data_IF_122539187653
#
_entry.id   IF_122539187653
#
_cell.length_a   1.000
_cell.length_b   1.000
_cell.length_c   1.000
_cell.angle_alpha   90.00
_cell.angle_beta   90.00
_cell.angle_gamma   90.00
#
_symmetry.space_group_name_H-M   'P 1'
#
loop_
_entity.id
_entity.type
_entity.pdbx_description
1 polymer ?
#
# COMPACT_ATOMS: atom_id res chain seq x y z
N UNK A 1 17.04 6.50 -26.44
CA UNK A 1 16.72 7.45 -24.78
C UNK A 1 15.27 7.49 -24.10
N UNK A 2 14.60 7.71 -25.07
CA UNK A 2 12.86 7.87 -24.74
C UNK A 2 12.31 6.16 -24.45
N UNK A 3 12.49 5.51 -24.16
CA UNK A 3 12.16 4.13 -24.21
C UNK A 3 12.98 3.64 -22.82
N UNK A 4 13.80 3.93 -21.98
CA UNK A 4 14.24 3.99 -20.72
C UNK A 4 13.72 4.96 -19.64
N UNK A 5 13.32 6.00 -20.34
CA UNK A 5 12.94 6.88 -19.76
C UNK A 5 10.82 7.04 -19.36
N UNK A 6 11.01 6.23 -20.17
CA UNK A 6 9.39 5.84 -20.02
C UNK A 6 9.46 4.93 -19.08
N UNK A 7 10.10 3.94 -19.03
CA UNK A 7 9.98 2.19 -18.26
C UNK A 7 10.22 2.95 -16.75
N UNK A 8 11.35 3.77 -16.77
CA UNK A 8 11.83 4.21 -15.51
C UNK A 8 10.47 5.06 -14.45
N UNK A 9 9.67 5.98 -15.65
CA UNK A 9 8.31 6.64 -14.88
C UNK A 9 7.58 6.18 -14.78
N UNK A 10 7.09 4.95 -15.86
CA UNK A 10 6.35 3.83 -15.50
C UNK A 10 6.37 2.96 -13.84
N UNK A 11 8.08 2.37 -14.02
CA UNK A 11 8.27 1.76 -12.52
C UNK A 11 7.73 2.77 -11.27
N UNK A 12 8.56 4.23 -11.51
CA UNK A 12 8.39 4.63 -9.84
C UNK A 12 7.09 5.31 -10.07
N UNK A 13 5.92 5.38 -10.92
CA UNK A 13 4.83 5.90 -10.67
C UNK A 13 3.85 4.05 -10.50
N UNK A 14 4.27 3.26 -10.64
CA UNK A 14 3.23 2.14 -10.24
C UNK A 14 4.13 1.57 -8.77
N UNK A 15 5.20 1.93 -8.32
CA UNK A 15 5.51 1.75 -6.86
C UNK A 15 5.32 2.86 -6.26
N UNK A 16 4.57 3.67 -6.24
CA UNK A 16 4.23 5.04 -5.55
C UNK A 16 2.71 4.68 -5.01
N UNK A 17 2.18 4.80 -6.18
CA UNK A 17 0.74 3.56 -6.15
C UNK A 17 0.77 2.48 -5.50
N UNK A 18 1.76 1.25 -5.68
CA UNK A 18 1.57 0.29 -5.06
C UNK A 18 1.73 0.13 -3.64
N UNK A 19 2.41 1.65 -3.06
CA UNK A 19 2.93 1.55 -1.92
C UNK A 19 2.02 2.85 -1.30
N UNK A 20 0.78 3.76 -2.07
CA UNK A 20 -0.37 4.61 -1.36
C UNK A 20 -1.60 3.82 -1.17
N UNK A 21 -1.78 3.17 -2.20
CA UNK A 21 -3.13 2.27 -1.88
C UNK A 21 -3.15 1.69 -0.41
N UNK A 22 -2.17 0.77 -0.03
CA UNK A 22 -2.06 -0.24 1.44
C UNK A 22 -2.29 1.56 2.56
N UNK A 23 -1.63 2.40 2.52
CA UNK A 23 -1.42 3.21 3.04
C UNK A 23 -2.53 3.87 3.61
N UNK A 24 -3.43 4.36 2.16
CA UNK A 24 -4.61 5.28 2.12
C UNK A 24 -5.62 4.45 2.66
N UNK A 25 -6.00 3.43 2.21
CA UNK A 25 -6.60 1.96 2.72
C UNK A 25 -7.01 1.64 4.18
N UNK A 26 -5.71 1.79 4.79
CA UNK A 26 -5.69 1.50 6.55
C UNK A 26 -5.89 2.98 7.00
N UNK A 27 -5.12 4.09 6.63
CA UNK A 27 -5.52 5.24 7.13
C UNK A 27 -7.01 5.78 6.60
N UNK A 28 -7.53 5.80 5.68
CA UNK A 28 -8.81 6.07 5.51
C UNK A 28 -10.19 5.25 6.00
N UNK A 29 -10.06 3.86 6.56
CA UNK A 29 -10.71 3.28 7.40
C UNK A 29 -10.52 3.39 8.74
N UNK A 30 -9.38 3.91 9.29
CA UNK A 30 -9.42 4.39 10.18
C UNK A 30 -9.89 5.74 10.98
N UNK A 31 -9.72 6.56 9.79
CA UNK A 31 -10.56 7.82 9.50
C UNK A 31 -12.63 7.81 9.82
N UNK A 32 -12.48 7.02 9.14
CA UNK A 32 -13.92 6.63 8.70
C UNK A 32 -14.50 6.11 10.25
N UNK A 33 -13.51 5.34 10.71
CA UNK A 33 -13.65 4.72 12.10
C UNK A 33 -14.07 6.12 12.67
N UNK A 34 -12.83 6.66 13.16
CA UNK A 34 -12.99 7.80 14.06
C UNK A 34 -14.04 8.96 14.09
N UNK A 35 -14.50 8.86 12.87
CA UNK A 35 -15.99 9.90 12.54
C UNK A 35 -17.24 9.24 12.77
N UNK A 36 -17.02 7.62 12.96
CA UNK A 36 -18.44 7.02 13.33
C UNK A 36 -18.14 6.76 15.04
N UNK A 37 -16.95 7.07 15.43
CA UNK A 37 -17.06 7.52 16.54
C UNK A 37 -17.37 8.17 17.63
N UNK A 38 -18.05 9.17 17.17
CA UNK A 38 -18.81 10.39 17.33
C UNK A 38 -20.19 9.98 17.73
N UNK A 39 -20.66 8.75 17.10
CA UNK A 39 -22.05 8.60 17.14
C UNK A 39 -22.10 8.00 18.53
N UNK A 40 -23.23 8.22 19.22
CA UNK A 40 -23.87 8.12 20.50
C UNK A 40 -24.09 6.33 20.59
N UNK A 41 -23.45 5.24 21.30
CA UNK A 41 -24.30 3.95 21.04
C UNK A 41 -23.25 3.20 20.46
N UNK A 42 -22.21 2.99 19.24
CA UNK A 42 -21.62 2.36 18.59
C UNK A 42 -19.94 2.83 19.40
N UNK A 43 -20.03 3.28 20.16
CA UNK A 43 -18.21 3.49 20.53
C UNK A 43 -17.51 2.53 20.74
N UNK A 44 -18.19 1.58 21.48
CA UNK A 44 -17.24 0.53 22.25
C UNK A 44 -17.25 -0.28 20.85
N UNK A 45 -17.72 -0.62 19.74
CA UNK A 45 -17.81 -1.70 18.78
C UNK A 45 -16.15 -0.59 18.28
N UNK A 46 -16.13 0.84 17.86
CA UNK A 46 -15.43 1.60 16.72
C UNK A 46 -14.19 1.61 17.59
N UNK A 47 -14.39 1.50 18.74
CA UNK A 47 -12.74 1.44 19.56
C UNK A 47 -12.37 -0.17 19.53
N UNK A 48 -12.68 -1.10 20.19
CA UNK A 48 -12.62 -2.47 19.46
C UNK A 48 -11.73 -2.84 17.97
N UNK A 49 -12.62 -2.05 17.01
CA UNK A 49 -11.74 -2.34 15.73
C UNK A 49 -11.07 -1.51 15.53
N UNK A 50 -11.11 -0.07 16.28
CA UNK A 50 -9.90 0.05 15.86
C UNK A 50 -8.64 -0.12 16.49
N UNK A 51 -8.79 -0.43 17.77
CA UNK A 51 -7.70 -1.13 18.94
C UNK A 51 -7.01 -2.02 17.45
N UNK A 52 -7.91 -3.43 17.44
CA UNK A 52 -7.70 -4.40 16.52
C UNK A 52 -6.44 -4.00 15.05
N UNK A 53 -7.10 -2.92 14.45
CA UNK A 53 -5.95 -2.83 13.36
C UNK A 53 -4.29 -2.09 13.91
N UNK A 54 -5.00 -1.45 15.11
CA UNK A 54 -3.53 -1.13 15.51
C UNK A 54 -2.70 -2.04 16.27
N UNK A 55 -3.27 -2.83 16.76
CA UNK A 55 -2.36 -3.64 16.65
C UNK A 55 -1.96 -4.75 16.13
N UNK A 56 -2.45 -5.05 14.84
CA UNK A 56 -2.01 -5.85 13.45
C UNK A 56 -1.39 -4.66 12.55
N UNK A 57 -0.81 -3.56 12.75
CA UNK A 57 -0.14 -2.95 12.13
C UNK A 57 0.67 -2.85 13.20
N UNK A 58 0.72 -2.74 14.80
CA UNK A 58 2.25 -3.16 15.48
C UNK A 58 2.32 -4.36 15.70
N UNK A 59 1.91 -5.26 14.93
CA UNK A 59 2.52 -6.82 14.80
C UNK A 59 3.55 -6.58 13.50
N UNK A 60 3.75 -5.74 12.91
CA UNK A 60 4.32 -5.88 11.85
C UNK A 60 5.68 -4.62 11.49
N UNK A 61 5.46 -4.10 12.55
CA UNK A 61 6.05 -2.81 13.06
C UNK A 61 6.79 -2.87 14.30
N UNK A 62 6.87 -3.91 14.86
CA UNK A 62 7.73 -3.92 15.78
C UNK A 62 7.37 -3.44 16.92
N UNK A 63 5.94 -3.35 17.09
CA UNK A 63 5.02 -2.72 18.46
C UNK A 63 4.81 -1.24 18.12
N UNK A 64 5.31 -0.47 16.69
CA UNK A 64 4.96 0.74 16.91
C UNK A 64 4.08 0.58 15.20
N UNK A 65 2.64 1.04 15.56
CA UNK A 65 1.71 0.89 14.82
C UNK A 65 2.11 1.64 13.24
N UNK A 66 2.71 2.93 13.64
CA UNK A 66 3.11 3.36 12.21
C UNK A 66 4.14 2.76 11.53
N UNK A 67 5.20 2.34 12.00
CA UNK A 67 6.04 1.18 11.22
C UNK A 67 5.47 -0.26 10.70
N UNK A 68 4.83 -0.23 10.76
CA UNK A 68 3.45 -1.35 10.20
C UNK A 68 3.29 -1.01 9.64
N UNK A 69 2.81 0.33 9.32
CA UNK A 69 2.12 0.85 8.07
C UNK A 69 2.97 0.81 6.88
N UNK A 70 3.99 1.63 7.79
CA UNK A 70 5.25 1.24 6.48
C UNK A 70 5.98 0.68 5.71
N UNK A 71 5.63 -0.86 6.76
CA UNK A 71 6.10 -2.24 6.31
C UNK A 71 5.21 -2.52 4.93
N UNK A 72 4.30 -2.25 5.87
CA UNK A 72 2.74 -2.89 4.10
C UNK A 72 3.13 -2.04 3.47
N UNK A 73 2.80 -0.75 3.41
CA UNK A 73 3.51 -0.09 2.17
C UNK A 73 4.64 -0.25 1.13
N UNK A 74 5.45 -0.62 1.97
CA UNK A 74 7.04 -0.70 1.44
C UNK A 74 7.27 -1.90 0.83
N UNK A 75 6.55 -3.00 1.34
CA UNK A 75 6.53 -4.37 0.67
C UNK A 75 5.30 -4.29 -0.36
N UNK A 76 3.95 -3.88 -0.30
CA UNK A 76 3.51 -3.43 -1.77
C UNK A 76 3.65 -3.07 -2.94
N UNK A 77 5.02 -1.59 -2.25
CA UNK A 77 5.57 -1.00 -3.74
C UNK A 77 6.09 -1.64 -4.19
N UNK A 78 7.39 -2.47 -3.31
CA UNK A 78 8.56 -3.37 -4.07
C UNK A 78 7.90 -4.46 -4.68
N UNK A 79 6.78 -5.69 -4.43
CA UNK A 79 5.82 -6.38 -5.37
C UNK A 79 5.29 -5.56 -6.53
N UNK A 80 5.07 -4.24 -6.08
CA UNK A 80 4.57 -3.46 -8.01
C UNK A 80 5.81 -3.20 -8.41
N UNK A 81 6.86 -2.41 -7.99
CA UNK A 81 7.87 -2.59 -8.59
C UNK A 81 8.35 -3.58 -9.30
N UNK A 82 8.63 -4.96 -8.69
CA UNK A 82 8.80 -6.55 -9.41
C UNK A 82 7.56 -6.95 -10.67
N UNK A 83 6.30 -6.36 -10.67
CA UNK A 83 5.83 -6.65 -11.42
C UNK A 83 5.66 -5.50 -12.29
N UNK A 84 5.89 -4.42 -12.57
CA UNK A 84 6.17 -3.65 -13.55
C UNK A 84 7.01 -3.85 -14.58
N UNK A 85 8.34 -4.43 -13.81
CA UNK A 85 9.67 -4.89 -14.53
C UNK A 85 9.52 -6.21 -15.05
N UNK A 86 8.87 -7.16 -14.26
CA UNK A 86 8.35 -8.29 -15.12
C UNK A 86 7.39 -8.17 -16.13
N UNK A 87 6.58 -7.41 -16.30
CA UNK A 87 5.59 -7.05 -17.54
C UNK A 87 6.42 -6.70 -18.51
N UNK A 88 7.26 -5.39 -18.20
CA UNK A 88 8.39 -4.73 -18.83
C UNK A 88 8.96 -5.60 -19.93
N UNK A 89 10.03 -6.70 -19.19
CA UNK A 89 10.31 -7.85 -19.52
C UNK A 89 9.98 -8.78 -20.78
N UNK A 90 8.62 -9.12 -20.24
CA UNK A 90 7.79 -9.88 -21.08
C UNK A 90 7.47 -9.35 -22.49
N UNK A 91 6.79 -7.86 -22.40
CA UNK A 91 6.70 -7.46 -23.43
C UNK A 91 7.82 -7.17 -24.54
N UNK A 92 8.92 -6.74 -24.07
CA UNK A 92 10.39 -6.58 -24.78
C UNK A 92 10.48 -7.75 -25.47
N UNK A 93 10.72 -9.50 -24.61
CA UNK A 93 10.77 -10.87 -25.31
C UNK A 93 9.96 -10.98 -26.46
N UNK A 94 8.36 -10.90 -26.58
CA UNK A 94 7.38 -10.85 -27.63
C UNK A 94 8.01 -10.34 -28.64
N UNK A 95 8.59 -8.99 -28.38
CA UNK A 95 8.69 -7.86 -29.28
C UNK A 95 9.72 -8.07 -30.66
N UNK A 96 10.80 -9.71 -29.69
CA UNK A 96 11.96 -9.83 -30.03
C UNK A 96 11.89 -10.87 -31.21
N UNK A 97 10.63 -11.36 -31.09
CA UNK A 97 10.23 -13.07 -31.57
C UNK A 97 9.18 -12.74 -32.40
N UNK A 98 8.88 -11.48 -32.49
CA UNK A 98 8.30 -11.15 -34.20
C UNK A 98 8.88 -10.33 -35.06
#
# INVERSE_FOLDING_TARGET
MTIFSNFFRSLVLTTIFSFLVPVFFIGGLLVVLCLFGYVPGLQGIISDVSIQILYFLATFGSGSSFNGLLTIGLTCGFVGALFDIYVYYRYQILRTDS
#
